data_IF_555888635437
#
_entry.id   IF_555888635437
#
_cell.length_a   1.000
_cell.length_b   1.000
_cell.length_c   1.000
_cell.angle_alpha   90.00
_cell.angle_beta   90.00
_cell.angle_gamma   90.00
#
_symmetry.space_group_name_H-M   'P 1'
#
loop_
_entity.id
_entity.type
_entity.pdbx_description
1 polymer ?
#
# COMPACT_ATOMS: atom_id res chain seq x y z
N UNK A 1 -21.11 6.56 -2.61
CA UNK A 1 -21.83 7.84 -1.83
C UNK A 1 -22.78 7.36 -0.53
N UNK A 2 -22.00 6.88 0.17
CA UNK A 2 -22.49 6.15 1.63
C UNK A 2 -21.94 6.87 2.96
N UNK A 3 -20.29 6.83 2.82
CA UNK A 3 -19.37 6.92 3.80
C UNK A 3 -19.62 8.78 4.29
N UNK A 4 -19.43 9.52 3.32
CA UNK A 4 -20.10 11.41 3.02
C UNK A 4 -21.43 11.62 4.02
N UNK A 5 -22.77 11.09 3.51
CA UNK A 5 -23.80 11.04 3.80
C UNK A 5 -24.03 10.71 5.45
N UNK A 6 -22.77 9.45 6.06
CA UNK A 6 -22.70 9.45 7.53
C UNK A 6 -22.40 10.44 8.28
N UNK A 7 -20.88 10.51 6.92
CA UNK A 7 -20.17 12.20 8.10
C UNK A 7 -21.21 13.52 7.82
N UNK A 8 -22.01 13.61 7.12
CA UNK A 8 -22.87 14.77 7.10
C UNK A 8 -24.05 14.54 7.98
N UNK A 9 -24.47 13.33 8.24
CA UNK A 9 -25.59 12.99 9.09
C UNK A 9 -25.48 12.91 10.53
N UNK A 10 -24.24 13.14 10.91
CA UNK A 10 -23.74 13.06 12.53
C UNK A 10 -23.19 11.58 12.83
N UNK A 11 -23.07 10.44 12.31
CA UNK A 11 -22.70 9.67 12.68
C UNK A 11 -21.45 8.79 13.00
N UNK A 12 -20.44 10.05 12.49
CA UNK A 12 -19.12 9.69 12.59
C UNK A 12 -18.58 11.36 12.54
N UNK A 13 -17.04 11.68 13.40
CA UNK A 13 -16.82 13.07 13.40
C UNK A 13 -15.73 13.49 12.45
N UNK A 14 -15.14 12.30 12.01
CA UNK A 14 -14.26 12.20 10.91
C UNK A 14 -14.28 10.69 10.20
N UNK A 15 -13.51 11.24 8.63
CA UNK A 15 -13.05 9.84 8.46
C UNK A 15 -12.53 9.64 7.59
N UNK A 16 -11.92 8.22 7.17
CA UNK A 16 -10.17 8.69 6.47
C UNK A 16 -11.04 8.25 4.67
N UNK A 17 -10.09 8.79 4.08
CA UNK A 17 -10.31 8.45 2.71
C UNK A 17 -8.85 8.40 1.80
N UNK A 18 -8.95 7.96 1.27
CA UNK A 18 -7.83 7.94 -0.65
C UNK A 18 -7.85 8.87 -1.03
N UNK A 19 -7.06 10.08 -1.25
CA UNK A 19 -7.17 11.16 -1.96
C UNK A 19 -7.04 10.44 -3.25
N UNK A 20 -6.59 9.97 -3.86
CA UNK A 20 -6.71 9.35 -5.61
C UNK A 20 -8.07 9.05 -5.51
N UNK A 21 -9.09 8.39 -4.48
CA UNK A 21 -10.50 8.42 -4.40
C UNK A 21 -11.41 9.45 -4.92
N UNK A 22 -10.95 10.35 -4.17
CA UNK A 22 -11.85 12.25 -4.50
C UNK A 22 -11.05 12.43 -5.44
N UNK A 23 -10.43 12.53 -5.69
CA UNK A 23 -9.66 12.92 -6.84
C UNK A 23 -10.14 12.29 -8.36
N UNK A 24 -10.39 11.34 -8.76
CA UNK A 24 -11.18 10.86 -9.34
C UNK A 24 -12.71 11.03 -9.84
N UNK A 25 -13.56 10.90 -8.61
CA UNK A 25 -14.52 11.92 -8.65
C UNK A 25 -14.63 13.02 -8.44
N UNK A 26 -13.73 13.72 -8.60
CA UNK A 26 -14.04 15.37 -8.70
C UNK A 26 -14.51 15.98 -6.93
N UNK A 27 -14.18 15.29 -6.55
CA UNK A 27 -14.19 15.91 -5.00
C UNK A 27 -13.18 16.28 -3.73
N UNK A 28 -12.19 16.18 -4.42
CA UNK A 28 -10.95 17.03 -3.26
C UNK A 28 -11.10 18.19 -2.60
N UNK A 29 -11.88 19.01 -2.53
CA UNK A 29 -12.30 19.63 -2.06
C UNK A 29 -13.46 19.05 -0.70
N UNK A 30 -13.71 18.26 -0.60
CA UNK A 30 -14.03 17.51 0.55
C UNK A 30 -13.09 16.71 1.81
N UNK A 31 -11.79 16.39 1.62
CA UNK A 31 -10.88 16.54 1.99
C UNK A 31 -9.79 17.90 2.72
N UNK A 32 -10.53 17.87 4.32
CA UNK A 32 -9.50 18.92 4.99
C UNK A 32 -8.10 19.04 4.77
N UNK A 33 -7.14 18.06 4.58
CA UNK A 33 -5.80 17.83 4.23
C UNK A 33 -5.58 16.52 3.87
N UNK A 34 -4.43 16.41 2.81
CA UNK A 34 -3.86 15.52 3.16
C UNK A 34 -3.02 15.00 4.18
N UNK A 35 -2.78 13.33 4.55
CA UNK A 35 -1.81 13.04 5.65
C UNK A 35 -0.87 12.21 4.91
N UNK A 36 0.59 13.40 5.57
CA UNK A 36 1.99 13.51 5.37
C UNK A 36 2.25 11.57 5.54
N UNK A 37 3.03 10.84 4.63
CA UNK A 37 3.66 9.80 4.52
C UNK A 37 4.51 9.64 6.26
N UNK A 38 4.65 10.49 6.32
CA UNK A 38 5.66 10.88 7.75
C UNK A 38 4.79 10.76 9.17
N UNK A 39 3.32 10.89 8.64
CA UNK A 39 2.49 10.92 9.82
C UNK A 39 1.58 9.58 9.51
N UNK A 40 1.51 9.42 8.75
CA UNK A 40 0.99 7.69 8.36
C UNK A 40 0.89 7.09 7.06
N UNK A 41 2.14 6.17 6.47
CA UNK A 41 1.87 5.53 6.04
C UNK A 41 1.22 4.87 4.79
N UNK A 42 1.03 4.85 3.57
CA UNK A 42 0.03 4.25 2.90
C UNK A 42 -0.52 2.99 2.72
N UNK A 43 -1.20 2.37 2.49
CA UNK A 43 -1.44 0.82 2.14
C UNK A 43 -0.97 0.62 1.07
N UNK A 44 -0.55 -0.99 0.81
CA UNK A 44 0.21 -1.05 -0.29
C UNK A 44 -0.24 -0.95 -1.23
N UNK A 45 -0.07 -0.19 -2.62
CA UNK A 45 -0.54 -0.31 -3.68
C UNK A 45 -1.58 1.07 -3.26
N UNK A 46 -1.60 2.10 -2.87
CA UNK A 46 -2.53 2.75 -2.93
C UNK A 46 -2.34 3.26 -4.07
N UNK A 47 -3.57 3.64 -4.54
CA UNK A 47 -3.34 5.04 -5.57
C UNK A 47 -3.36 4.27 -7.01
N UNK A 48 -2.90 3.57 -7.37
CA UNK A 48 -2.37 2.63 -8.71
C UNK A 48 -4.04 2.41 -9.36
N UNK A 49 -3.79 1.82 -10.26
CA UNK A 49 -5.10 0.64 -10.74
C UNK A 49 -4.24 -0.54 -11.71
N UNK A 50 -4.52 -1.51 -11.25
CA UNK A 50 -3.91 -2.67 -11.83
C UNK A 50 -5.43 -3.16 -12.54
N UNK A 51 -4.84 -3.89 -13.56
CA UNK A 51 -5.67 -4.31 -14.84
C UNK A 51 -5.04 -5.69 -14.49
N UNK A 52 -6.35 -6.99 -14.64
CA UNK A 52 -6.00 -8.41 -14.51
C UNK A 52 -5.74 -8.63 -15.94
N UNK A 53 -5.32 -9.64 -16.90
CA UNK A 53 -5.57 -10.19 -18.00
C UNK A 53 -5.48 -12.09 -17.80
N UNK A 54 -5.87 -12.67 -18.69
CA UNK A 54 -5.54 -14.11 -18.81
C UNK A 54 -4.17 -14.19 -19.12
N UNK A 55 -3.13 -15.17 -18.75
CA UNK A 55 -1.67 -15.19 -19.55
C UNK A 55 -1.70 -15.77 -20.19
N UNK A 56 -2.58 -16.34 -21.11
CA UNK A 56 -2.64 -16.48 -22.40
C UNK A 56 -2.68 -15.53 -23.43
N UNK A 57 -3.24 -14.21 -23.03
CA UNK A 57 -4.24 -13.72 -23.99
C UNK A 57 -3.01 -12.42 -24.41
N UNK A 58 -2.24 -12.25 -25.38
CA UNK A 58 -0.85 -12.01 -26.52
C UNK A 58 -1.57 -10.79 -26.49
N UNK A 59 -2.92 -10.31 -27.22
CA UNK A 59 -3.88 -9.24 -27.63
C UNK A 59 -4.01 -8.20 -26.54
N UNK A 60 -4.62 -8.84 -25.28
CA UNK A 60 -4.62 -7.82 -23.89
C UNK A 60 -3.33 -7.61 -23.72
N UNK A 61 -2.30 -8.58 -23.43
CA UNK A 61 -0.99 -8.17 -23.58
C UNK A 61 -0.54 -6.94 -23.88
N UNK A 62 -0.28 -7.08 -24.86
CA UNK A 62 -0.04 -5.92 -26.13
C UNK A 62 -0.82 -4.53 -25.72
N UNK A 63 -1.94 -4.90 -25.55
CA UNK A 63 -2.80 -3.46 -25.58
C UNK A 63 -2.57 -2.32 -23.90
N UNK A 64 -2.40 -3.29 -23.10
CA UNK A 64 -2.25 -3.32 -21.80
C UNK A 64 -0.64 -2.55 -21.55
N UNK A 65 0.63 -3.05 -22.35
CA UNK A 65 1.72 -2.59 -22.40
C UNK A 65 1.92 -1.04 -22.95
N UNK A 66 0.98 -0.90 -23.46
CA UNK A 66 0.77 0.71 -23.92
C UNK A 66 0.62 1.47 -23.18
N UNK A 67 0.00 1.20 -22.10
CA UNK A 67 -0.64 1.94 -20.98
C UNK A 67 -0.38 1.94 -19.28
N UNK A 68 1.09 0.79 -19.46
CA UNK A 68 1.83 0.40 -18.17
C UNK A 68 2.56 1.75 -17.89
N UNK A 69 2.57 1.89 -17.23
CA UNK A 69 3.91 3.21 -16.15
C UNK A 69 4.82 2.42 -15.04
N UNK A 70 5.73 2.10 -16.35
CA UNK A 70 7.58 1.23 -15.63
C UNK A 70 7.42 1.87 -13.99
N UNK A 71 7.77 3.06 -13.84
CA UNK A 71 8.11 3.87 -12.65
C UNK A 71 7.09 2.74 -11.73
N UNK A 72 5.76 3.16 -11.77
CA UNK A 72 4.73 2.77 -10.74
C UNK A 72 4.99 1.22 -10.94
N UNK A 73 5.10 0.18 -12.00
CA UNK A 73 5.43 -0.66 -11.65
C UNK A 73 6.86 -1.52 -10.86
N UNK A 74 7.64 -1.15 -11.20
CA UNK A 74 8.92 -0.97 -10.22
C UNK A 74 8.52 -0.86 -8.85
N UNK A 75 7.79 0.17 -8.20
CA UNK A 75 7.37 0.60 -6.89
C UNK A 75 6.53 -0.66 -6.35
N UNK A 76 5.36 -1.00 -7.22
CA UNK A 76 4.16 -1.80 -6.63
C UNK A 76 4.84 -3.15 -6.60
N UNK A 77 6.29 -3.70 -7.31
CA UNK A 77 7.23 -4.98 -7.31
C UNK A 77 7.30 -5.59 -6.14
N UNK A 78 8.11 -3.68 -5.11
CA UNK A 78 8.34 -4.21 -3.82
C UNK A 78 7.28 -4.03 -3.20
N UNK A 79 6.64 -3.29 -2.88
CA UNK A 79 5.37 -3.33 -2.18
C UNK A 79 4.55 -4.38 -1.91
N UNK A 80 3.99 -5.06 -3.23
CA UNK A 80 3.31 -6.72 -3.33
C UNK A 80 4.08 -7.36 -2.89
N UNK A 81 5.67 -7.77 -3.16
CA UNK A 81 6.55 -8.56 -2.71
C UNK A 81 6.68 -8.41 -1.31
N UNK A 82 6.56 -7.52 -0.34
CA UNK A 82 6.66 -7.16 1.09
C UNK A 82 5.18 -7.69 1.60
N UNK A 83 4.15 -6.88 1.21
CA UNK A 83 2.51 -7.87 1.64
C UNK A 83 2.13 -8.90 1.18
N UNK A 84 2.53 -9.98 0.31
CA UNK A 84 2.00 -11.19 -0.22
C UNK A 84 3.35 -11.98 1.16
N UNK A 85 4.46 -11.52 1.43
CA UNK A 85 5.49 -12.39 2.30
C UNK A 85 4.47 -12.18 3.60
N UNK A 86 3.84 -10.62 4.06
CA UNK A 86 3.41 -10.90 5.39
C UNK A 86 1.79 -11.78 5.32
N UNK A 87 1.55 -12.38 4.16
CA UNK A 87 0.84 -13.04 4.31
C UNK A 87 -0.46 -11.84 4.21
N UNK A 88 -1.08 -10.91 3.60
CA UNK A 88 -1.48 -9.44 3.82
C UNK A 88 -2.64 -9.60 3.21
N UNK A 89 -3.69 -8.34 3.48
CA UNK A 89 -4.77 -8.13 2.73
C UNK A 89 -4.93 -7.24 3.43
N UNK A 90 -6.18 -6.35 2.52
CA UNK A 90 -6.96 -5.13 2.81
C UNK A 90 -7.58 -4.91 4.18
N UNK A 91 -7.19 -5.96 5.28
CA UNK A 91 -7.96 -6.23 5.99
C UNK A 91 -6.67 -6.02 7.36
N UNK A 92 -5.51 -6.65 6.78
CA UNK A 92 -4.31 -6.34 7.73
C UNK A 92 -4.11 -4.97 8.11
N UNK A 93 -3.82 -5.04 9.31
CA UNK A 93 -3.27 -3.65 9.37
C UNK A 93 -1.65 -3.29 9.40
N UNK A 94 -0.90 -3.30 7.69
CA UNK A 94 0.50 -3.21 7.15
C UNK A 94 0.31 -2.17 6.21
N UNK A 95 1.18 -1.43 5.84
CA UNK A 95 1.03 -0.12 5.47
C UNK A 95 2.17 -0.41 4.54
N UNK A 96 3.14 -0.16 3.80
CA UNK A 96 4.27 0.27 2.83
C UNK A 96 4.02 1.32 1.72
N UNK A 97 5.19 1.86 1.04
CA UNK A 97 5.30 2.69 0.28
C UNK A 97 7.12 2.38 -0.37
N UNK A 98 7.10 1.99 -1.75
CA UNK A 98 7.96 2.52 -2.36
C UNK A 98 7.90 3.86 -3.11
N UNK A 99 9.53 4.18 -3.24
CA UNK A 99 9.62 5.34 -4.16
C UNK A 99 10.58 5.18 -4.48
N UNK A 100 11.27 5.91 -5.77
CA UNK A 100 12.14 6.17 -6.50
C UNK A 100 13.11 7.16 -6.60
N UNK A 101 14.01 7.47 -6.15
CA UNK A 101 15.41 8.17 -5.58
C UNK A 101 16.30 8.28 -6.46
N UNK A 102 16.66 9.07 -6.91
CA UNK A 102 18.32 8.73 -7.95
C UNK A 102 18.26 8.24 -8.16
N UNK A 103 17.66 7.23 -9.08
CA UNK A 103 17.56 5.74 -9.71
C UNK A 103 17.68 4.32 -8.58
N UNK A 104 17.30 4.87 -7.22
CA UNK A 104 17.71 3.90 -6.45
C UNK A 104 15.36 3.54 -5.96
N UNK A 105 15.96 2.34 -4.95
CA UNK A 105 14.05 2.00 -4.86
C UNK A 105 14.54 2.27 -3.38
N UNK A 106 13.54 2.88 -2.61
CA UNK A 106 13.16 3.21 -1.34
C UNK A 106 11.93 2.47 -0.76
N UNK A 107 11.69 1.39 -0.18
CA UNK A 107 10.84 0.74 0.81
C UNK A 107 10.69 0.89 2.00
N UNK A 108 9.66 1.69 2.54
CA UNK A 108 9.14 1.79 3.79
C UNK A 108 8.32 0.70 4.10
N UNK A 109 8.02 0.49 5.38
CA UNK A 109 6.65 -1.23 5.62
C UNK A 109 6.73 -0.59 7.08
N UNK A 110 5.58 -1.11 7.39
CA UNK A 110 5.51 -1.51 8.96
C UNK A 110 4.10 -2.17 9.15
N UNK A 111 4.04 -3.24 10.27
CA UNK A 111 2.99 -3.71 10.69
C UNK A 111 2.28 -3.23 12.32
N UNK A 112 1.24 -3.50 12.12
CA UNK A 112 0.68 -3.14 13.39
C UNK A 112 -0.40 -3.91 13.94
N UNK A 113 -0.38 -3.46 15.75
CA UNK A 113 -1.52 -4.14 16.27
C UNK A 113 -2.60 -3.35 15.91
N UNK A 114 -4.08 -4.26 15.79
CA UNK A 114 -5.18 -3.27 15.73
C UNK A 114 -5.69 -2.45 16.64
N UNK A 115 -5.46 -2.52 17.58
CA UNK A 115 -5.18 -1.49 19.07
C UNK A 115 -4.67 -0.31 18.92
N UNK A 116 -3.37 0.06 18.01
CA UNK A 116 -2.45 0.66 17.96
C UNK A 116 -1.17 0.63 19.02
N UNK A 117 -1.21 -0.94 20.17
CA UNK A 117 -0.40 -0.75 21.19
C UNK A 117 1.46 -1.07 20.69
N UNK A 118 1.31 -1.85 20.06
CA UNK A 118 2.23 -1.61 18.72
C UNK A 118 2.62 -1.63 16.93
N UNK A 119 3.34 -0.85 16.59
CA UNK A 119 3.93 -0.94 15.60
C UNK A 119 5.25 -1.16 15.80
N UNK A 120 5.81 -1.99 14.66
CA UNK A 120 6.97 -2.42 14.01
C UNK A 120 7.25 -1.76 12.85
N UNK A 121 8.26 -0.84 12.44
CA UNK A 121 8.44 -0.42 11.31
C UNK A 121 9.68 -0.54 10.63
N UNK A 122 10.02 -0.84 9.51
CA UNK A 122 11.61 -0.65 9.00
C UNK A 122 11.44 -0.56 7.26
N UNK A 123 12.60 -0.20 6.59
CA UNK A 123 13.24 0.08 5.49
C UNK A 123 13.96 -0.15 4.97
N UNK A 124 14.39 -0.57 3.33
CA UNK A 124 15.31 -1.00 2.48
C UNK A 124 15.19 0.08 1.14
N UNK A 125 16.91 0.35 1.29
CA UNK A 125 17.05 0.99 -0.40
C UNK A 125 18.00 0.02 -0.77
N UNK A 126 17.90 0.06 -2.09
CA UNK A 126 17.95 -0.93 -2.73
C UNK A 126 17.83 -0.66 -4.31
N UNK A 127 18.95 -1.42 -5.47
CA UNK A 127 18.16 -0.89 -6.78
C UNK A 127 16.99 -1.39 -7.31
N UNK A 128 16.57 -0.81 -8.50
CA UNK A 128 14.82 -1.09 -8.79
C UNK A 128 15.15 -3.05 -9.21
N UNK A 129 16.32 -3.30 -9.90
CA UNK A 129 16.19 -4.81 -10.26
C UNK A 129 15.95 -5.37 -8.84
N UNK A 130 16.40 -5.21 -7.25
CA UNK A 130 16.16 -5.83 -6.21
C UNK A 130 15.14 -6.03 -5.93
N UNK A 131 14.28 -4.94 -5.76
CA UNK A 131 12.85 -3.89 -5.06
C UNK A 131 12.00 -5.53 -4.74
N UNK A 132 11.82 -6.64 -5.48
CA UNK A 132 10.94 -7.68 -5.18
C UNK A 132 11.82 -8.12 -4.11
N UNK A 133 13.01 -8.64 -3.82
CA UNK A 133 13.71 -9.39 -3.15
C UNK A 133 13.94 -8.69 -1.70
N UNK A 134 14.26 -7.39 -1.59
CA UNK A 134 14.31 -6.26 -1.17
C UNK A 134 12.72 -5.88 0.05
N UNK A 135 11.85 -6.18 -0.52
CA UNK A 135 10.18 -5.99 -0.37
C UNK A 135 9.94 -7.37 0.55
N UNK A 136 10.56 -8.31 0.33
CA UNK A 136 10.04 -9.83 0.39
C UNK A 136 11.17 -9.93 2.15
N UNK A 137 12.30 -9.60 1.53
CA UNK A 137 13.38 -9.54 3.47
C UNK A 137 13.00 -8.68 3.75
N UNK A 138 12.04 -6.85 3.55
CA UNK A 138 12.14 -6.35 4.80
C UNK A 138 10.38 -7.26 5.36
N UNK A 139 9.68 -7.70 4.58
CA UNK A 139 8.55 -8.60 5.73
C UNK A 139 9.51 -9.65 6.69
N UNK A 140 10.20 -10.35 6.16
CA UNK A 140 10.87 -11.20 7.22
C UNK A 140 11.24 -10.66 8.44
N UNK A 141 12.04 -9.69 8.24
CA UNK A 141 12.48 -9.04 9.34
C UNK A 141 11.76 -8.58 10.13
N UNK A 142 10.53 -7.90 9.54
CA UNK A 142 9.44 -7.62 10.48
C UNK A 142 8.44 -8.68 11.29
N UNK A 143 8.52 -9.36 10.95
CA UNK A 143 8.25 -10.97 10.81
C UNK A 143 9.06 -11.59 12.21
N UNK A 144 10.20 -11.60 12.14
CA UNK A 144 11.03 -12.26 12.83
C UNK A 144 11.17 -11.11 14.58
N UNK A 145 11.04 -9.74 13.58
CA UNK A 145 10.71 -8.80 15.17
C UNK A 145 9.49 -8.80 15.86
N UNK A 146 8.37 -9.44 15.19
CA UNK A 146 6.94 -9.65 15.66
C UNK A 146 6.94 -10.87 16.71
N UNK A 147 6.49 -10.42 17.71
CA UNK A 147 6.74 -11.74 18.83
C UNK A 147 5.59 -12.94 18.68
N UNK A 148 5.74 -13.85 19.15
CA UNK A 148 4.35 -14.84 18.76
C UNK A 148 3.60 -14.45 19.47
N UNK A 149 1.86 -14.78 18.73
CA UNK A 149 0.94 -14.03 18.78
C UNK A 149 0.72 -12.63 18.24
N UNK A 150 1.57 -12.28 17.34
CA UNK A 150 1.56 -10.67 16.76
C UNK A 150 0.48 -10.91 15.70
N UNK A 151 -0.15 -11.87 15.19
CA UNK A 151 -1.24 -11.59 14.30
C UNK A 151 -2.41 -12.63 14.78
N UNK A 152 -2.35 -12.51 16.02
CA UNK A 152 -3.71 -13.60 16.15
C UNK A 152 -5.27 -12.88 16.37
N UNK A 153 -5.03 -12.15 15.94
CA UNK A 153 -6.31 -11.42 15.71
C UNK A 153 -7.08 -12.07 14.40
N UNK A 154 -6.08 -12.40 13.44
CA UNK A 154 -6.64 -12.60 11.99
C UNK A 154 -7.60 -14.51 12.33
N UNK A 155 -7.46 -14.71 13.37
CA UNK A 155 -7.99 -16.21 13.75
C UNK A 155 -9.50 -15.77 14.06
#
# INVERSE_FOLDING_TARGET
QTRLKKLDGGVATATFLAMAGLRRLGMEAVARSAIEVGEMLPAVAQGAIGIERRGADDRAGALLAAIHDTPTGQRLAAERAFLATLDGSCETPIAGLAELEGGALWLRGEILRPDGSEVIAGERRCSVAEGADAGADLARELLGRAGPGFFDWRR
#
